data_IF_735099055759
#
_entry.id   IF_735099055759
#
_cell.length_a   1.000
_cell.length_b   1.000
_cell.length_c   1.000
_cell.angle_alpha   90.00
_cell.angle_beta   90.00
_cell.angle_gamma   90.00
#
_symmetry.space_group_name_H-M   'P 1'
#
loop_
_entity.id
_entity.type
_entity.pdbx_description
1 polymer ?
#
# COMPACT_ATOMS: atom_id res chain seq x y z
N UNK A 1 -15.12 1.76 -31.89
CA UNK A 1 -16.59 2.18 -31.11
C UNK A 1 -15.52 2.62 -29.44
N UNK A 2 -15.84 3.88 -28.83
CA UNK A 2 -14.66 3.93 -27.87
C UNK A 2 -15.98 4.06 -26.67
N UNK A 3 -15.38 3.77 -25.77
CA UNK A 3 -16.05 2.99 -24.13
C UNK A 3 -15.34 3.93 -23.38
N UNK A 4 -15.68 4.75 -22.71
CA UNK A 4 -15.03 5.40 -21.61
C UNK A 4 -15.77 5.25 -20.11
N UNK A 5 -14.31 4.65 -19.17
CA UNK A 5 -15.15 4.48 -17.51
C UNK A 5 -15.72 5.64 -16.90
N UNK A 6 -16.57 5.54 -17.05
CA UNK A 6 -17.62 6.98 -15.90
C UNK A 6 -17.17 6.70 -14.36
N UNK A 7 -18.15 7.64 -14.02
CA UNK A 7 -17.48 7.83 -12.77
C UNK A 7 -17.99 6.68 -11.73
N UNK A 8 -19.33 6.28 -11.95
CA UNK A 8 -20.31 5.20 -11.35
C UNK A 8 -19.13 3.85 -11.55
N UNK A 9 -18.68 3.54 -13.20
CA UNK A 9 -17.79 2.54 -12.59
C UNK A 9 -16.28 2.68 -12.10
N UNK A 10 -15.76 3.59 -11.74
CA UNK A 10 -14.72 3.81 -10.55
C UNK A 10 -15.28 3.55 -9.88
N UNK A 11 -16.68 4.10 -8.92
CA UNK A 11 -17.05 3.97 -7.88
C UNK A 11 -17.25 2.35 -7.18
N UNK A 12 -17.20 1.64 -8.27
CA UNK A 12 -17.96 0.16 -8.26
C UNK A 12 -16.53 -0.13 -8.41
N UNK A 13 -15.41 -0.15 -9.05
CA UNK A 13 -13.98 -0.82 -8.80
C UNK A 13 -13.35 -0.31 -7.02
N UNK A 14 -13.91 0.83 -6.73
CA UNK A 14 -13.12 0.85 -5.40
C UNK A 14 -14.05 -0.13 -4.58
N UNK A 15 -15.71 0.19 -4.60
CA UNK A 15 -16.14 -0.97 -3.92
C UNK A 15 -15.74 -2.20 -3.90
N UNK A 16 -15.54 -3.17 -5.11
CA UNK A 16 -14.68 -4.15 -5.34
C UNK A 16 -13.44 -4.23 -4.49
N UNK A 17 -12.85 -3.37 -4.15
CA UNK A 17 -11.43 -3.19 -3.92
C UNK A 17 -11.82 -3.18 -2.32
N UNK A 18 -12.23 -2.57 -1.84
CA UNK A 18 -12.08 -1.84 -0.22
C UNK A 18 -12.28 -3.06 0.81
N UNK A 19 -13.06 -4.20 0.37
CA UNK A 19 -13.41 -5.41 1.12
C UNK A 19 -12.50 -6.42 1.28
N UNK A 20 -11.43 -6.33 0.25
CA UNK A 20 -10.25 -7.49 -0.03
C UNK A 20 -9.08 -7.09 0.98
N UNK A 21 -8.67 -8.11 1.59
CA UNK A 21 -7.33 -7.71 1.75
C UNK A 21 -6.30 -7.40 1.29
N UNK A 22 -5.57 -6.48 1.83
CA UNK A 22 -4.53 -5.18 1.74
C UNK A 22 -3.51 -5.95 2.11
N UNK A 23 -2.34 -5.60 1.63
CA UNK A 23 -1.15 -5.59 2.77
C UNK A 23 0.00 -4.61 1.50
N UNK A 24 0.93 -4.08 2.24
CA UNK A 24 2.11 -3.34 1.98
C UNK A 24 3.18 -4.15 2.00
N UNK A 25 3.55 -4.34 0.82
CA UNK A 25 5.05 -5.00 1.01
C UNK A 25 6.27 -3.89 1.05
N UNK A 26 7.49 -4.49 1.87
CA UNK A 26 8.34 -3.55 1.64
C UNK A 26 9.45 -4.52 0.97
N UNK A 27 10.52 -3.54 0.10
CA UNK A 27 11.50 -4.20 -0.34
C UNK A 27 12.57 -3.02 -0.34
N UNK A 28 14.24 -3.77 -0.21
CA UNK A 28 15.50 -2.89 -0.32
C UNK A 28 15.52 -2.56 -1.75
N UNK A 29 14.84 -2.77 -2.94
CA UNK A 29 15.30 -2.76 -4.18
C UNK A 29 16.16 -2.80 -3.95
N UNK A 30 16.91 -2.10 -5.67
CA UNK A 30 18.27 -2.13 -6.21
C UNK A 30 18.86 -0.88 -5.67
N UNK A 31 20.39 -1.66 -5.38
CA UNK A 31 21.16 -0.10 -5.15
C UNK A 31 21.70 0.64 -5.57
N UNK A 32 21.09 0.23 -7.32
CA UNK A 32 21.24 0.95 -8.39
C UNK A 32 20.36 2.12 -9.49
N UNK A 33 19.52 2.25 -8.03
CA UNK A 33 18.58 3.06 -8.20
C UNK A 33 19.06 4.41 -7.48
N UNK A 34 19.45 4.47 -6.51
CA UNK A 34 20.40 5.64 -5.98
C UNK A 34 19.35 6.40 -5.44
N UNK A 35 19.50 8.05 -5.93
CA UNK A 35 18.48 9.06 -4.94
C UNK A 35 17.68 9.47 -5.96
N UNK A 36 17.56 8.72 -7.41
CA UNK A 36 17.01 9.14 -8.40
C UNK A 36 16.50 7.62 -8.95
N UNK A 37 15.58 7.07 -8.19
CA UNK A 37 14.84 5.58 -8.49
C UNK A 37 13.72 5.86 -10.11
N UNK A 38 13.97 4.75 -11.12
CA UNK A 38 13.38 4.61 -12.36
C UNK A 38 12.00 4.80 -11.63
N UNK A 39 10.84 5.11 -12.36
CA UNK A 39 9.53 4.46 -12.17
C UNK A 39 9.58 3.04 -12.43
N UNK A 40 8.67 2.95 -11.73
CA UNK A 40 7.86 1.21 -11.47
C UNK A 40 7.32 0.89 -13.13
N UNK A 41 7.64 -0.39 -13.78
CA UNK A 41 7.18 -0.67 -15.41
C UNK A 41 5.63 -1.45 -14.92
N UNK A 42 4.71 -0.91 -15.78
CA UNK A 42 3.61 -1.44 -15.99
C UNK A 42 3.13 -2.86 -15.56
N UNK A 43 4.37 -3.64 -16.22
CA UNK A 43 4.13 -5.31 -16.14
C UNK A 43 5.09 -5.75 -14.98
N UNK A 44 5.16 -4.99 -14.03
CA UNK A 44 5.83 -4.82 -12.58
C UNK A 44 4.59 -5.74 -11.63
N UNK A 45 5.10 -7.17 -11.61
CA UNK A 45 4.45 -7.92 -10.70
C UNK A 45 4.71 -8.21 -9.39
N UNK A 46 6.11 -8.34 -8.53
CA UNK A 46 6.85 -8.70 -7.13
C UNK A 46 7.75 -7.45 -6.97
N UNK A 47 7.83 -7.22 -5.81
CA UNK A 47 8.95 -6.88 -5.11
C UNK A 47 10.35 -7.53 -5.71
N UNK A 48 10.98 -6.42 -6.14
CA UNK A 48 12.34 -7.01 -6.29
C UNK A 48 13.28 -7.41 -5.50
N UNK A 49 13.35 -7.13 -4.38
CA UNK A 49 13.82 -7.93 -2.75
C UNK A 49 12.91 -7.53 -2.03
N UNK A 50 12.06 -8.25 -1.67
CA UNK A 50 10.94 -8.31 -0.50
C UNK A 50 11.85 -8.54 1.02
N UNK A 51 10.79 -7.63 1.89
CA UNK A 51 11.51 -7.37 3.56
C UNK A 51 10.72 -7.95 4.20
N UNK A 52 9.50 -7.65 3.68
CA UNK A 52 8.07 -8.25 4.64
C UNK A 52 7.19 -7.66 4.16
N UNK A 53 6.15 -7.88 4.60
CA UNK A 53 4.44 -7.41 4.04
C UNK A 53 3.57 -7.00 5.35
N UNK A 54 2.76 -6.29 5.29
CA UNK A 54 2.38 -5.25 6.62
C UNK A 54 0.73 -5.37 6.19
N UNK A 55 -0.06 -6.11 7.12
CA UNK A 55 -1.71 -5.89 6.97
C UNK A 55 -1.96 -4.37 6.57
N UNK A 56 -3.12 -4.23 5.88
CA UNK A 56 -3.69 -2.86 6.22
C UNK A 56 -4.16 -2.70 7.48
N UNK A 57 -4.22 -1.49 8.20
CA UNK A 57 -4.70 -1.46 9.36
C UNK A 57 -6.23 -0.42 8.72
N UNK A 58 -6.11 0.14 7.74
CA UNK A 58 -7.31 0.67 7.62
C UNK A 58 -7.34 0.97 6.35
N UNK A 59 -8.81 0.77 5.75
CA UNK A 59 -9.35 1.11 4.90
C UNK A 59 -10.62 1.35 4.38
N UNK A 60 -10.56 2.86 4.18
CA UNK A 60 -11.80 3.76 3.92
C UNK A 60 -12.26 4.60 2.96
N UNK A 61 -13.63 4.78 2.62
CA UNK A 61 -13.61 5.79 1.26
C UNK A 61 -13.56 7.25 2.10
N UNK A 62 -12.97 7.95 0.92
CA UNK A 62 -12.83 9.26 0.94
C UNK A 62 -13.22 10.51 0.29
N UNK A 63 -13.37 11.30 0.78
CA UNK A 63 -13.69 12.66 -0.61
C UNK A 63 -12.85 13.73 -0.09
N UNK A 64 -12.11 14.51 -1.36
CA UNK A 64 -11.56 15.31 -1.54
C UNK A 64 -12.19 16.37 -0.71
N UNK A 65 -11.44 17.33 0.15
CA UNK A 65 -12.46 18.66 0.96
C UNK A 65 -11.24 19.64 1.07
N UNK A 66 -11.21 20.29 1.41
CA UNK A 66 -9.75 21.11 1.36
C UNK A 66 -9.79 21.80 2.83
N UNK A 67 -11.20 21.40 3.79
CA UNK A 67 -10.86 21.18 5.13
C UNK A 67 -10.18 20.19 5.54
N UNK A 68 -10.29 19.15 4.78
CA UNK A 68 -10.53 17.37 5.36
C UNK A 68 -9.16 17.14 6.72
N UNK A 69 -10.11 16.20 7.25
CA UNK A 69 -8.93 16.21 8.16
C UNK A 69 -7.29 14.92 7.83
N UNK A 70 -7.46 14.24 6.93
CA UNK A 70 -6.72 13.80 5.76
C UNK A 70 -5.70 14.64 5.48
N UNK A 71 -4.69 14.85 5.96
CA UNK A 71 -3.60 15.71 4.91
C UNK A 71 -2.72 15.04 4.31
N UNK A 72 -2.49 14.83 3.17
CA UNK A 72 -1.47 14.43 2.27
C UNK A 72 -0.83 15.12 1.24
N UNK A 73 0.25 15.18 0.67
CA UNK A 73 1.05 15.28 -0.20
C UNK A 73 -0.25 15.90 -1.81
N UNK A 74 -0.82 14.51 -2.03
CA UNK A 74 -1.64 14.93 -3.08
C UNK A 74 -3.11 15.50 -2.70
N UNK A 75 -3.76 15.90 -1.36
CA UNK A 75 -4.38 16.68 -1.31
C UNK A 75 -5.02 16.24 0.18
N UNK A 76 -5.99 17.24 0.96
CA UNK A 76 -7.29 16.95 1.74
C UNK A 76 -8.21 16.40 1.15
N UNK A 77 -8.36 15.32 2.67
CA UNK A 77 -10.27 14.37 2.35
C UNK A 77 -10.10 14.47 3.63
N UNK A 78 -12.04 14.01 3.64
CA UNK A 78 -12.58 13.40 4.62
C UNK A 78 -13.18 12.18 4.56
N UNK A 79 -13.31 11.40 5.60
CA UNK A 79 -13.93 9.91 5.65
C UNK A 79 -15.30 10.14 4.81
N UNK A 80 -15.70 9.00 4.27
CA UNK A 80 -16.84 9.11 3.91
C UNK A 80 -17.17 7.73 3.79
N UNK A 81 -18.23 8.06 4.45
CA UNK A 81 -19.56 6.76 4.59
C UNK A 81 -20.73 6.16 3.30
N UNK A 82 -20.32 7.21 2.26
CA UNK A 82 -20.80 6.76 1.11
C UNK A 82 -19.86 6.33 0.20
N UNK A 83 -19.83 5.31 -0.68
CA UNK A 83 -18.56 4.72 -1.70
C UNK A 83 -18.35 5.67 -2.70
N UNK A 84 -17.02 5.94 -2.81
CA UNK A 84 -16.59 7.15 -3.83
C UNK A 84 -14.98 6.31 -4.26
N UNK A 85 -14.87 6.74 -5.72
CA UNK A 85 -13.26 6.70 -6.41
C UNK A 85 -12.32 6.71 -5.33
N UNK A 86 -12.41 6.89 -4.63
CA UNK A 86 -11.20 7.16 -3.35
C UNK A 86 -10.91 5.93 -2.45
N UNK A 87 -9.68 5.57 -2.10
CA UNK A 87 -9.62 4.89 -1.09
C UNK A 87 -8.69 5.03 -0.75
N UNK A 88 -8.54 5.41 1.00
CA UNK A 88 -8.02 5.71 1.49
C UNK A 88 -7.11 4.56 2.03
N UNK A 89 -6.28 3.88 2.39
CA UNK A 89 -5.07 2.82 3.29
C UNK A 89 -4.56 3.74 4.88
N UNK A 90 -4.02 3.07 5.17
CA UNK A 90 -3.45 3.06 6.60
C UNK A 90 -2.46 1.74 6.97
N UNK A 91 -1.72 2.66 7.03
CA UNK A 91 -0.51 0.91 7.30
C UNK A 91 0.74 1.87 8.70
N UNK A 92 0.19 0.99 9.49
CA UNK A 92 1.35 1.12 10.77
C UNK A 92 2.34 0.24 11.02
N UNK A 93 3.23 0.70 10.55
CA UNK A 93 4.88 0.08 10.82
C UNK A 93 4.95 0.22 12.33
N UNK A 94 5.68 -1.17 13.23
CA UNK A 94 5.95 -1.10 14.45
C UNK A 94 7.39 -0.98 14.41
N UNK A 95 8.22 -1.09 15.22
CA UNK A 95 9.22 -0.52 15.62
C UNK A 95 10.48 -1.70 15.29
N UNK A 96 10.14 -3.23 15.16
CA UNK A 96 10.48 -4.17 14.90
C UNK A 96 10.05 -4.31 13.24
N UNK A 97 9.06 -3.82 12.28
CA UNK A 97 8.16 -4.04 11.22
C UNK A 97 9.56 -3.54 9.86
N UNK A 98 10.43 -3.76 9.98
CA UNK A 98 11.25 -3.25 8.47
C UNK A 98 12.58 -3.67 8.93
N UNK A 99 12.99 -4.50 9.71
CA UNK A 99 14.67 -4.60 9.95
C UNK A 99 15.32 -3.34 9.80
N UNK A 100 16.84 -3.62 10.04
CA UNK A 100 17.78 -2.28 9.62
C UNK A 100 18.14 -2.30 8.17
N UNK A 101 17.68 -2.35 7.34
CA UNK A 101 17.70 -2.41 5.86
C UNK A 101 17.07 -0.88 5.96
N UNK A 102 18.31 -0.49 4.10
CA UNK A 102 17.19 0.86 3.30
C UNK A 102 16.67 -0.09 2.81
N UNK A 103 14.95 1.13 2.88
CA UNK A 103 13.72 0.33 2.06
C UNK A 103 14.21 1.59 0.84
N UNK A 104 13.58 0.83 -0.38
CA UNK A 104 13.93 1.67 -1.65
C UNK A 104 12.40 1.30 -2.38
N UNK A 105 11.53 0.57 -2.19
CA UNK A 105 10.48 -0.09 -2.82
C UNK A 105 8.82 -0.45 -2.17
N UNK A 106 8.13 0.23 -2.17
CA UNK A 106 7.39 -0.43 -1.70
C UNK A 106 5.70 -0.51 -2.58
N UNK A 107 5.36 -1.24 -2.46
CA UNK A 107 4.09 -2.19 -3.26
C UNK A 107 2.94 -2.31 -2.41
N UNK A 108 1.94 -2.32 -2.93
CA UNK A 108 0.34 -2.49 -2.32
C UNK A 108 -0.09 -3.74 -2.78
N UNK A 109 -0.33 -4.42 -2.52
CA UNK A 109 -0.78 -5.85 -2.81
C UNK A 109 -2.42 -5.88 -2.44
N UNK A 110 -3.78 -6.81 -3.19
CA UNK A 110 -5.20 -6.49 -2.97
C UNK A 110 -5.21 -8.32 -3.49
N UNK A 111 -5.79 -9.19 -2.37
CA UNK A 111 -5.85 -10.72 -1.89
C UNK A 111 -4.44 -11.06 -2.18
N UNK A 112 -3.65 -10.52 -1.43
CA UNK A 112 -2.94 -11.56 -0.28
C UNK A 112 -3.34 -12.73 0.91
N UNK A 113 -2.79 -13.64 0.92
CA UNK A 113 -3.44 -14.53 1.93
C UNK A 113 -1.92 -14.88 2.59
N UNK A 114 -1.76 -14.77 3.99
CA UNK A 114 -0.73 -15.20 5.13
C UNK A 114 -1.45 -16.69 5.02
N UNK A 115 -0.17 -17.59 5.41
CA UNK A 115 0.05 -19.30 6.08
C UNK A 115 -1.26 -19.03 7.28
N UNK A 116 -1.51 -20.56 6.95
CA UNK A 116 -3.36 -20.53 8.13
C UNK A 116 -2.76 -20.62 9.52
N UNK A 117 -1.45 -21.56 10.12
CA UNK A 117 -0.95 -21.49 11.25
C UNK A 117 -0.29 -20.01 11.97
N UNK A 118 -0.68 -18.79 11.68
CA UNK A 118 0.40 -17.79 11.79
C UNK A 118 -0.71 -17.13 13.35
N UNK A 119 -0.36 -16.52 13.85
CA UNK A 119 -1.09 -15.57 14.95
C UNK A 119 -1.91 -14.37 14.55
N UNK A 120 -2.92 -14.40 14.98
CA UNK A 120 -4.16 -13.60 14.39
C UNK A 120 -3.92 -12.50 14.26
N UNK A 121 -3.50 -12.16 15.27
CA UNK A 121 -2.62 -10.62 16.14
C UNK A 121 -1.83 -10.35 15.12
N UNK A 122 -0.93 -10.99 14.30
CA UNK A 122 0.34 -10.71 13.54
C UNK A 122 -0.22 -10.01 12.63
N UNK A 123 0.76 -8.60 12.69
CA UNK A 123 -0.13 -7.48 11.43
C UNK A 123 1.16 -7.82 10.30
N UNK A 124 2.24 -7.78 10.75
CA UNK A 124 3.80 -8.15 9.58
C UNK A 124 4.04 -8.89 9.59
N UNK A 125 4.09 -9.61 8.28
CA UNK A 125 4.34 -11.05 7.44
C UNK A 125 5.90 -11.06 6.89
N UNK A 126 6.71 -11.77 7.58
CA UNK A 126 7.77 -12.58 6.36
C UNK A 126 7.57 -12.97 4.95
N UNK A 127 8.16 -12.58 3.84
CA UNK A 127 7.70 -13.23 2.35
C UNK A 127 7.97 -14.91 2.56
N UNK A 128 8.64 -16.11 3.71
CA UNK A 128 8.06 -16.77 3.89
C UNK A 128 6.98 -17.13 4.40
N UNK A 129 6.38 -16.32 5.41
CA UNK A 129 5.02 -16.49 5.71
C UNK A 129 3.42 -16.13 4.66
N UNK A 130 3.84 -15.34 3.83
CA UNK A 130 2.80 -15.16 2.83
C UNK A 130 3.02 -16.48 1.68
N UNK A 131 1.05 -16.83 1.83
CA UNK A 131 1.05 -18.03 0.96
C UNK A 131 0.85 -17.58 -0.48
N UNK A 132 0.28 -16.60 -0.29
CA UNK A 132 -0.22 -15.95 -1.95
C UNK A 132 0.06 -14.25 -1.95
N UNK A 133 1.00 -13.56 -2.37
CA UNK A 133 1.27 -12.35 -2.91
C UNK A 133 0.05 -11.54 -3.03
N UNK A 134 -1.07 -12.35 -3.86
CA UNK A 134 -2.15 -11.42 -4.33
C UNK A 134 -1.72 -10.70 -6.18
N UNK A 135 -2.52 -9.81 -5.84
CA UNK A 135 -2.53 -8.72 -7.22
C UNK A 135 -1.95 -7.36 -6.73
N UNK A 136 -0.88 -6.90 -7.28
CA UNK A 136 -0.15 -5.59 -7.31
C UNK A 136 -1.18 -4.80 -7.65
N UNK A 137 -1.75 -3.75 -7.19
CA UNK A 137 -2.31 -2.35 -6.76
C UNK A 137 -1.60 -1.00 -7.08
N UNK A 138 -0.20 -0.91 -6.76
CA UNK A 138 0.08 0.01 -6.79
C UNK A 138 1.83 -0.05 -6.68
N UNK A 139 3.11 0.78 -7.10
CA UNK A 139 4.32 0.10 -6.72
C UNK A 139 4.66 1.59 -7.34
N UNK A 140 5.51 2.00 -5.81
CA UNK A 140 6.25 2.96 -5.97
C UNK A 140 7.82 2.73 -5.05
N UNK A 141 8.70 3.18 -6.49
CA UNK A 141 10.42 3.47 -5.70
C UNK A 141 10.70 4.91 -5.53
N UNK A 142 11.86 4.52 -4.23
CA UNK A 142 11.68 5.94 -3.72
C UNK A 142 13.20 5.88 -3.15
N UNK A 143 13.95 6.99 -2.91
CA UNK A 143 15.46 7.41 -2.37
C UNK A 143 15.13 6.12 -0.88
N UNK A 144 16.34 5.67 -1.09
CA UNK A 144 16.76 4.64 0.34
C UNK A 144 16.34 5.65 1.53
N UNK A 145 15.33 4.72 2.59
CA UNK A 145 14.70 5.32 3.62
C UNK A 145 15.08 4.46 4.57
N UNK A 146 16.04 5.11 5.61
CA UNK A 146 16.77 3.97 6.63
C UNK A 146 15.35 3.91 7.42
N UNK A 147 15.48 2.45 7.79
CA UNK A 147 14.27 1.88 8.80
C UNK A 147 15.04 2.42 9.86
N UNK A 148 14.33 3.20 10.65
CA UNK A 148 14.96 3.48 12.48
C UNK A 148 13.83 2.66 13.51
N UNK A 149 14.34 1.23 14.17
CA UNK A 149 14.01 1.12 14.72
C UNK A 149 13.09 1.74 16.30
N UNK A 150 13.34 2.41 16.67
CA UNK A 150 13.26 3.78 17.59
C UNK A 150 11.85 4.77 17.41
N UNK A 151 11.29 4.45 15.95
CA UNK A 151 10.46 4.99 14.97
C UNK A 151 9.18 4.32 14.69
N UNK A 152 8.09 4.86 14.97
CA UNK A 152 6.95 4.29 14.46
C UNK A 152 6.77 5.00 12.86
N UNK A 153 6.73 4.28 11.69
CA UNK A 153 6.16 4.88 11.22
C UNK A 153 4.66 4.71 10.61
N UNK A 154 4.02 5.42 10.05
CA UNK A 154 2.81 5.77 9.55
C UNK A 154 2.60 5.76 7.58
N UNK A 155 2.43 4.64 7.23
CA UNK A 155 2.10 5.14 5.63
C UNK A 155 0.73 5.15 5.25
N UNK A 156 0.53 6.48 4.54
CA UNK A 156 -1.07 6.84 4.74
C UNK A 156 -1.14 7.56 3.09
N UNK A 157 -1.59 6.72 1.93
CA UNK A 157 -1.90 6.98 0.84
C UNK A 157 -3.58 7.06 0.22
N UNK A 158 -3.84 7.55 -0.89
CA UNK A 158 -5.16 8.15 -1.37
C UNK A 158 -5.50 7.38 -2.75
N UNK A 159 -5.57 6.23 -2.94
CA UNK A 159 -6.03 5.52 -4.48
C UNK A 159 -7.29 6.08 -4.96
N UNK A 160 -6.89 6.90 -6.38
CA UNK A 160 -8.35 7.25 -7.31
C UNK A 160 -8.34 6.20 -8.24
N UNK A 161 -9.42 5.71 -8.19
CA UNK A 161 -9.85 4.78 -9.46
C UNK A 161 -10.85 5.94 -10.75
#
# INVERSE_FOLDING_TARGET
MSAVLVNDGRVLLAEAIKNRPSFLGLGTGLLTWGDQPPPPPASLLELVTPVGYKAAKQVSYVTPDETGEIVLPTGKYNYSETPTNYLYYKFDLDYADGGTSDLREWHVYVDAATELDLPVAQTWFTPEQMQVRGRLLLAERRKPMPFDPTVRAVFEFVVIF
#
